data_IF_339528299529
#
_entry.id   IF_339528299529
#
_cell.length_a   1.000
_cell.length_b   1.000
_cell.length_c   1.000
_cell.angle_alpha   90.00
_cell.angle_beta   90.00
_cell.angle_gamma   90.00
#
_symmetry.space_group_name_H-M   'P 1'
#
loop_
_entity.id
_entity.type
_entity.pdbx_description
1 polymer ?
#
# COMPACT_ATOMS: atom_id res chain seq x y z
N UNK A 1 -16.43 -1.91 5.19
CA UNK A 1 -15.69 -2.51 4.01
C UNK A 1 -14.25 -1.38 3.65
N UNK A 2 -14.80 0.09 4.11
CA UNK A 2 -13.72 0.72 3.16
C UNK A 2 -12.62 0.89 3.58
N UNK A 3 -11.96 -0.29 4.40
CA UNK A 3 -10.61 -0.70 5.03
C UNK A 3 -10.19 -1.14 4.21
N UNK A 4 -11.08 -2.26 3.75
CA UNK A 4 -10.30 -3.73 3.17
C UNK A 4 -9.35 -3.44 2.03
N UNK A 5 -9.82 -2.40 1.29
CA UNK A 5 -9.13 -2.21 -0.50
C UNK A 5 -7.66 -1.04 0.01
N UNK A 6 -7.45 -0.32 1.06
CA UNK A 6 -6.06 0.26 1.19
C UNK A 6 -5.44 -0.95 1.59
N UNK A 7 -6.23 -1.49 2.88
CA UNK A 7 -5.13 -2.85 3.51
C UNK A 7 -4.86 -3.73 2.72
N UNK A 8 -5.27 -4.30 1.50
CA UNK A 8 -5.22 -5.29 0.51
C UNK A 8 -3.98 -4.35 -0.76
N UNK A 9 -4.35 -3.36 -0.89
CA UNK A 9 -2.98 -2.40 -1.62
C UNK A 9 -1.94 -1.99 -0.32
N UNK A 10 -1.92 -2.19 0.78
CA UNK A 10 -0.95 -2.19 1.72
C UNK A 10 0.06 -3.67 2.05
N UNK A 11 -0.44 -4.45 1.67
CA UNK A 11 0.04 -5.98 2.06
C UNK A 11 0.35 -6.95 0.78
N UNK A 12 -0.32 -5.96 -0.47
CA UNK A 12 0.01 -6.54 -1.21
C UNK A 12 1.67 -5.68 -2.14
N UNK A 13 1.51 -4.73 -1.67
CA UNK A 13 2.81 -3.43 -1.98
C UNK A 13 3.54 -4.27 -1.35
N UNK A 14 3.90 -4.60 -0.01
CA UNK A 14 4.55 -5.34 0.83
C UNK A 14 5.30 -6.20 0.44
N UNK A 15 4.13 -7.19 -0.48
CA UNK A 15 4.43 -8.37 -0.94
C UNK A 15 5.65 -8.42 -1.96
N UNK A 16 5.11 -7.51 -2.99
CA UNK A 16 5.80 -6.84 -3.90
C UNK A 16 7.17 -6.33 -3.59
N UNK A 17 7.64 -5.50 -2.67
CA UNK A 17 8.96 -4.95 -2.01
C UNK A 17 9.74 -6.03 -1.83
N UNK A 18 9.15 -6.55 -1.07
CA UNK A 18 9.82 -7.88 -0.68
C UNK A 18 10.21 -8.97 -1.48
N UNK A 19 9.37 -9.61 -2.15
CA UNK A 19 10.04 -10.28 -3.33
C UNK A 19 10.55 -9.71 -4.56
N UNK A 20 10.30 -8.75 -5.18
CA UNK A 20 11.48 -7.79 -5.79
C UNK A 20 12.92 -7.21 -5.19
N UNK A 21 12.70 -7.22 -3.66
CA UNK A 21 14.32 -7.67 -2.67
C UNK A 21 14.78 -8.50 -2.36
N UNK A 22 14.33 -9.65 -2.66
CA UNK A 22 14.71 -11.34 -2.79
C UNK A 22 15.41 -11.89 -4.53
N UNK A 23 14.68 -10.98 -5.34
CA UNK A 23 14.92 -10.78 -6.86
C UNK A 23 15.77 -10.37 -7.41
N UNK A 24 16.64 -9.21 -6.24
CA UNK A 24 17.45 -7.99 -6.81
C UNK A 24 16.90 -7.22 -7.76
N UNK A 25 15.91 -6.96 -7.99
CA UNK A 25 14.74 -6.34 -8.95
C UNK A 25 14.45 -4.76 -8.29
N UNK A 26 15.09 -4.04 -8.83
CA UNK A 26 14.74 -2.67 -8.19
C UNK A 26 13.59 -1.70 -8.42
N UNK A 27 12.95 -2.53 -9.75
CA UNK A 27 11.90 -1.94 -10.48
C UNK A 27 10.59 -2.55 -9.50
N UNK A 28 10.80 -3.83 -9.13
CA UNK A 28 9.51 -4.40 -8.01
C UNK A 28 9.60 -3.80 -6.62
N UNK A 29 10.93 -3.57 -6.35
CA UNK A 29 10.63 -2.67 -4.70
C UNK A 29 9.70 -1.24 -5.01
N UNK A 30 10.60 -1.05 -6.04
CA UNK A 30 10.03 0.59 -6.54
C UNK A 30 8.38 0.93 -6.30
N UNK A 31 7.94 -0.11 -7.61
CA UNK A 31 6.52 -0.71 -7.04
C UNK A 31 5.56 -1.01 -5.87
N UNK A 32 6.28 -1.35 -4.99
CA UNK A 32 6.11 -2.26 -3.98
C UNK A 32 6.09 -0.92 -2.75
N UNK A 33 6.85 -0.10 -3.21
CA UNK A 33 7.33 0.89 -2.23
C UNK A 33 5.83 2.08 -2.45
N UNK A 34 5.52 2.17 -3.82
CA UNK A 34 4.53 3.25 -4.32
C UNK A 34 2.87 2.60 -3.78
N UNK A 35 2.78 1.54 -4.34
CA UNK A 35 1.72 0.58 -3.78
C UNK A 35 1.74 0.65 -1.78
N UNK A 36 2.48 0.64 -1.23
CA UNK A 36 2.30 0.91 -0.03
C UNK A 36 2.31 2.51 0.55
N UNK A 37 3.16 3.36 -0.11
CA UNK A 37 2.62 4.47 0.72
C UNK A 37 1.13 4.68 -0.19
N UNK A 38 0.80 4.65 -1.41
CA UNK A 38 -0.69 4.91 -1.79
C UNK A 38 -1.30 4.14 -0.78
N UNK A 39 -1.40 2.88 -0.78
CA UNK A 39 -2.34 2.20 0.31
C UNK A 39 -2.56 3.35 1.23
N UNK A 40 -1.33 3.20 2.35
CA UNK A 40 -1.16 4.26 3.64
C UNK A 40 -2.36 5.05 3.43
N UNK A 41 -2.00 6.25 2.34
CA UNK A 41 -2.19 6.96 1.81
C UNK A 41 -4.17 7.41 2.25
N UNK A 42 -4.34 6.69 1.15
CA UNK A 42 -5.88 6.66 0.67
C UNK A 42 -6.58 6.05 1.91
N UNK A 43 -5.79 5.00 3.16
CA UNK A 43 -5.95 4.71 4.17
C UNK A 43 -6.66 6.21 4.88
N UNK A 44 -5.59 6.64 5.31
CA UNK A 44 -5.67 7.89 6.54
C UNK A 44 -6.70 9.17 5.84
N UNK A 45 -6.75 8.64 4.61
CA UNK A 45 -7.80 9.66 3.73
C UNK A 45 -9.14 9.43 4.19
N UNK A 46 -9.31 8.00 4.08
CA UNK A 46 -10.78 7.61 4.21
C UNK A 46 -10.82 7.95 5.63
N UNK A 47 -10.09 7.46 6.93
CA UNK A 47 -10.23 7.88 8.12
C UNK A 47 -10.44 9.17 8.65
N UNK A 48 -9.91 10.09 8.01
CA UNK A 48 -9.98 11.85 8.31
C UNK A 48 -11.83 11.95 7.72
N UNK A 49 -11.75 11.90 6.38
CA UNK A 49 -13.02 11.67 6.01
C UNK A 49 -14.32 11.37 6.77
N UNK A 50 -14.75 10.42 7.41
CA UNK A 50 -15.50 10.03 8.41
C UNK A 50 -15.31 10.82 9.65
N UNK A 51 -14.07 10.83 9.84
CA UNK A 51 -14.04 11.49 11.09
C UNK A 51 -15.05 13.35 10.96
N UNK A 52 -15.12 13.60 9.74
CA UNK A 52 -15.73 14.70 9.68
C UNK A 52 -17.13 15.01 8.55
N UNK A 53 -17.46 13.90 8.81
CA UNK A 53 -19.02 13.39 8.63
C UNK A 53 -19.61 13.32 9.93
#
# INVERSE_FOLDING_TARGET
MRWLVPLLVVVLGGAVFVLGGADDSPGLQGIGAVLVAGGVTLGVRGVRRDRRR
#
